data_IF_163994652886
#
_entry.id   IF_163994652886
#
_cell.length_a   1.000
_cell.length_b   1.000
_cell.length_c   1.000
_cell.angle_alpha   90.00
_cell.angle_beta   90.00
_cell.angle_gamma   90.00
#
_symmetry.space_group_name_H-M   'P 1'
#
loop_
_entity.id
_entity.type
_entity.pdbx_description
1 polymer ?
#
# COMPACT_ATOMS: atom_id res chain seq x y z
N UNK A 1 -22.76 -5.72 13.20
CA UNK A 1 -21.72 -6.90 13.02
C UNK A 1 -20.38 -6.01 13.23
N UNK A 2 -19.90 -7.20 14.24
CA UNK A 2 -18.20 -6.59 14.11
C UNK A 2 -17.59 -6.48 12.67
N UNK A 3 -16.47 -5.31 12.22
CA UNK A 3 -16.20 -5.43 10.56
C UNK A 3 -15.22 -6.53 11.05
N UNK A 4 -15.16 -7.37 9.76
CA UNK A 4 -14.60 -8.38 9.05
C UNK A 4 -14.55 -7.95 7.83
N UNK A 5 -13.05 -8.68 7.00
CA UNK A 5 -12.97 -8.53 5.65
C UNK A 5 -13.34 -10.24 5.18
N UNK A 6 -14.48 -10.14 5.00
CA UNK A 6 -14.98 -11.24 4.52
C UNK A 6 -15.03 -11.29 2.88
N UNK A 7 -14.80 -12.76 2.69
CA UNK A 7 -14.56 -12.57 1.18
C UNK A 7 -13.30 -11.55 0.37
N UNK A 8 -12.36 -11.02 0.83
CA UNK A 8 -11.48 -10.02 0.71
C UNK A 8 -10.58 -10.72 -0.74
N UNK A 9 -11.24 -10.69 -2.32
CA UNK A 9 -10.07 -10.74 -3.19
C UNK A 9 -9.28 -10.51 -3.28
N UNK A 10 -7.59 -11.17 -3.66
CA UNK A 10 -6.62 -10.65 -4.00
C UNK A 10 -6.67 -9.49 -5.34
N UNK A 11 -6.11 -8.37 -4.53
CA UNK A 11 -5.54 -7.72 -5.46
C UNK A 11 -4.13 -7.60 -6.24
N UNK A 12 -3.69 -7.51 -7.25
CA UNK A 12 -2.58 -6.66 -8.31
C UNK A 12 -2.70 -5.62 -8.70
N UNK A 13 -1.55 -5.63 -8.57
CA UNK A 13 -1.21 -4.20 -10.16
C UNK A 13 -0.02 -3.64 -9.89
N UNK A 14 0.48 -2.62 -10.69
CA UNK A 14 1.70 -1.63 -10.24
C UNK A 14 1.15 -0.07 -10.21
N UNK A 15 2.03 -0.16 -9.01
CA UNK A 15 2.73 1.59 -8.52
C UNK A 15 3.04 2.35 -9.61
N UNK A 16 2.47 3.56 -9.61
CA UNK A 16 3.35 4.59 -9.80
C UNK A 16 4.35 5.11 -8.99
N UNK A 17 5.66 4.81 -9.42
CA UNK A 17 6.90 5.26 -8.95
C UNK A 17 7.09 6.73 -8.52
N UNK A 18 7.05 7.33 -7.43
CA UNK A 18 7.65 8.47 -7.43
C UNK A 18 8.90 8.42 -6.31
N UNK A 19 9.62 9.47 -7.31
CA UNK A 19 10.82 8.99 -6.12
C UNK A 19 11.26 11.00 -5.44
N UNK A 20 11.04 10.53 -4.04
CA UNK A 20 11.57 12.22 -3.07
C UNK A 20 13.32 12.28 -3.35
N UNK A 21 13.70 12.78 -3.25
CA UNK A 21 14.50 13.38 -3.08
C UNK A 21 16.19 13.11 -4.69
N UNK A 22 17.08 14.04 -4.26
CA UNK A 22 18.16 13.81 -5.49
C UNK A 22 19.18 12.19 -6.03
N UNK A 23 18.29 11.68 -6.36
CA UNK A 23 18.88 10.19 -6.60
C UNK A 23 19.22 10.17 -7.86
N UNK A 24 20.79 10.62 -7.64
CA UNK A 24 21.69 10.44 -9.00
C UNK A 24 22.50 9.22 -9.44
N UNK A 25 21.42 8.26 -9.33
CA UNK A 25 22.36 6.97 -10.35
C UNK A 25 21.80 5.58 -9.97
N UNK A 26 20.92 5.34 -9.23
CA UNK A 26 20.21 4.44 -8.58
C UNK A 26 19.17 3.60 -9.74
N UNK A 27 18.81 3.19 -10.55
CA UNK A 27 17.75 2.40 -11.46
C UNK A 27 16.52 3.33 -11.36
N UNK A 28 16.05 4.54 -11.83
CA UNK A 28 15.04 5.11 -12.01
C UNK A 28 13.97 4.47 -12.65
N UNK A 29 13.76 3.03 -12.90
CA UNK A 29 13.11 2.48 -13.65
C UNK A 29 12.77 0.86 -13.41
N UNK A 30 12.81 0.93 -11.62
CA UNK A 30 12.24 -0.09 -11.04
C UNK A 30 10.98 -0.55 -11.19
N UNK A 31 10.29 -1.51 -11.88
CA UNK A 31 8.83 -2.13 -12.13
C UNK A 31 8.22 -2.69 -10.67
N UNK A 32 7.30 -2.10 -10.01
CA UNK A 32 7.18 -2.23 -8.42
C UNK A 32 5.96 -3.18 -9.56
N UNK A 33 5.47 -4.35 -8.25
CA UNK A 33 4.25 -4.93 -8.59
C UNK A 33 4.12 -4.78 -7.00
N UNK A 34 2.59 -4.39 -6.61
CA UNK A 34 1.54 -4.46 -5.45
C UNK A 34 0.72 -5.76 -5.10
N UNK A 35 1.16 -6.44 -4.06
CA UNK A 35 -0.44 -7.01 -3.74
C UNK A 35 -0.97 -7.32 -2.25
N UNK A 36 -2.22 -7.41 -2.50
CA UNK A 36 -2.92 -6.18 -1.12
C UNK A 36 -4.25 -8.04 -1.77
N UNK A 37 -3.53 -8.20 -0.04
CA UNK A 37 -5.08 -9.91 0.56
C UNK A 37 -5.45 -9.79 1.85
N UNK A 38 -6.17 -10.31 1.76
CA UNK A 38 -6.83 -10.88 3.34
C UNK A 38 -6.49 -12.00 3.65
N UNK A 39 -5.06 -12.55 4.64
CA UNK A 39 -4.32 -13.50 5.25
C UNK A 39 -5.66 -14.13 6.31
N UNK A 40 -6.42 -13.27 7.11
CA UNK A 40 -7.70 -13.91 7.52
C UNK A 40 -8.85 -12.77 7.78
N UNK A 41 -9.84 -12.80 8.62
CA UNK A 41 -11.02 -11.70 8.66
C UNK A 41 -10.51 -10.97 9.18
N UNK A 42 -9.46 -10.82 9.82
CA UNK A 42 -9.38 -9.56 10.29
C UNK A 42 -8.26 -8.50 10.45
N UNK A 43 -7.42 -9.09 9.46
CA UNK A 43 -5.83 -8.47 8.75
C UNK A 43 -6.14 -8.18 7.60
N UNK A 44 -5.71 -7.55 6.54
CA UNK A 44 -5.33 -6.41 5.61
C UNK A 44 -3.77 -7.14 5.39
N UNK A 45 -2.93 -7.67 4.26
CA UNK A 45 -1.77 -7.65 4.15
C UNK A 45 -1.70 -7.04 2.73
N UNK A 46 -0.77 -6.16 2.79
CA UNK A 46 -0.08 -4.90 1.46
C UNK A 46 1.50 -5.72 1.24
N UNK A 47 1.79 -5.86 0.21
CA UNK A 47 2.97 -6.40 -0.26
C UNK A 47 3.62 -5.60 -1.41
N UNK A 48 4.90 -5.31 -1.59
CA UNK A 48 5.21 -4.53 -2.42
C UNK A 48 6.36 -5.07 -2.86
N UNK A 49 6.92 -5.24 -4.11
CA UNK A 49 7.79 -6.11 -4.56
C UNK A 49 8.71 -5.42 -6.12
N UNK A 50 9.82 -5.80 -6.24
CA UNK A 50 10.45 -5.52 -7.76
C UNK A 50 10.93 -7.22 -7.98
N UNK A 51 10.78 -8.00 -7.19
CA UNK A 51 11.38 -9.20 -7.47
C UNK A 51 12.46 -9.41 -7.52
N UNK A 52 13.25 -8.35 -7.50
CA UNK A 52 15.05 -8.53 -7.27
C UNK A 52 15.74 -8.91 -6.31
N UNK A 53 15.56 -7.43 -5.56
CA UNK A 53 16.05 -7.16 -4.29
C UNK A 53 15.83 -6.53 -2.98
N UNK A 54 14.38 -5.96 -3.42
CA UNK A 54 13.36 -5.06 -2.67
C UNK A 54 12.33 -5.83 -1.96
N UNK A 55 11.62 -6.28 -1.41
CA UNK A 55 10.19 -6.26 -0.68
C UNK A 55 10.24 -5.99 0.48
N UNK A 56 8.66 -5.42 0.50
CA UNK A 56 7.81 -4.58 1.76
C UNK A 56 6.68 -5.12 1.81
N UNK A 57 6.63 -4.78 3.13
CA UNK A 57 5.13 -5.49 3.82
C UNK A 57 4.80 -4.84 4.91
N UNK A 58 3.20 -4.27 4.64
CA UNK A 58 2.64 -3.36 5.89
C UNK A 58 1.32 -4.58 6.12
N UNK A 59 0.73 -4.81 7.60
CA UNK A 59 -0.24 -5.47 7.98
C UNK A 59 -1.29 -4.46 8.38
N UNK A 60 -2.38 -4.41 8.45
CA UNK A 60 -3.70 -3.51 8.76
C UNK A 60 -4.76 -4.03 9.44
N UNK A 61 -4.71 -4.21 10.55
CA UNK A 61 -6.11 -5.12 11.25
C UNK A 61 -7.16 -4.14 10.45
N UNK A 62 -8.57 -4.73 11.32
CA UNK A 62 -9.59 -4.30 11.27
C UNK A 62 -9.63 -2.55 11.81
N UNK A 63 -9.42 -2.96 12.88
CA UNK A 63 -9.52 -1.48 13.84
C UNK A 63 -8.76 -0.45 13.78
N UNK A 64 -7.07 -0.52 12.46
CA UNK A 64 -6.62 0.54 12.03
C UNK A 64 -7.64 0.98 10.63
N UNK A 65 -8.25 -0.26 10.25
CA UNK A 65 -9.11 0.18 8.77
C UNK A 65 -10.29 0.51 9.28
N UNK A 66 -11.13 0.87 10.27
CA UNK A 66 -11.98 1.57 11.01
C UNK A 66 -11.78 2.94 11.46
N UNK A 67 -10.77 2.93 12.10
CA UNK A 67 -9.86 4.59 12.22
C UNK A 67 -10.04 4.88 10.95
N UNK A 68 -9.20 4.45 9.84
CA UNK A 68 -8.96 5.03 8.46
C UNK A 68 -10.17 5.41 8.08
N UNK A 69 -11.02 4.47 7.84
CA UNK A 69 -12.53 4.89 8.05
C UNK A 69 -13.15 6.30 8.31
N UNK A 70 -13.22 6.55 9.62
CA UNK A 70 -13.34 7.38 10.51
C UNK A 70 -12.58 8.70 9.75
N UNK A 71 -11.51 8.82 9.70
CA UNK A 71 -9.82 9.74 9.01
C UNK A 71 -10.48 10.13 7.70
N UNK A 72 -10.51 9.14 6.93
CA UNK A 72 -11.19 9.63 5.44
C UNK A 72 -12.54 10.30 5.19
N UNK A 73 -13.71 10.30 5.92
CA UNK A 73 -15.12 10.34 6.31
C UNK A 73 -15.94 9.88 5.61
N UNK A 74 -15.83 8.71 5.24
CA UNK A 74 -16.67 7.51 4.44
C UNK A 74 -17.63 7.56 5.35
N UNK A 75 -18.90 8.45 5.09
CA UNK A 75 -20.21 7.77 6.25
C UNK A 75 -20.27 6.63 5.48
N UNK A 76 -21.56 6.01 6.06
CA UNK A 76 -22.11 4.63 5.79
C UNK A 76 -21.77 3.11 6.72
N UNK A 77 -22.02 1.82 5.50
CA UNK A 77 -21.74 0.57 6.27
C UNK A 77 -20.04 0.58 6.15
N UNK A 78 -19.74 -0.45 7.07
CA UNK A 78 -18.67 -1.04 6.66
C UNK A 78 -18.06 -1.97 5.55
N UNK A 79 -19.23 -2.15 4.97
CA UNK A 79 -18.77 -2.84 3.64
C UNK A 79 -18.77 -1.57 2.37
N UNK A 80 -19.57 -0.57 2.76
CA UNK A 80 -19.17 0.56 1.76
C UNK A 80 -17.98 1.10 1.70
N UNK A 81 -17.14 1.20 3.10
CA UNK A 81 -15.80 1.88 3.31
C UNK A 81 -15.02 0.95 2.35
N UNK A 82 -15.15 -0.65 2.88
CA UNK A 82 -14.58 -1.99 1.55
C UNK A 82 -14.65 -2.03 0.65
N UNK A 83 -15.79 -1.58 0.03
CA UNK A 83 -15.79 -1.54 -1.75
C UNK A 83 -15.16 0.19 -1.59
N UNK A 84 -15.42 0.99 -1.14
CA UNK A 84 -14.60 2.23 -1.77
C UNK A 84 -12.97 1.87 -1.63
N UNK A 85 -12.29 1.39 -0.52
CA UNK A 85 -11.28 0.58 -0.46
C UNK A 85 -10.39 -0.06 -1.38
N UNK A 86 -11.11 -0.90 -2.09
CA UNK A 86 -10.85 -1.70 -3.01
C UNK A 86 -10.64 -1.14 -4.40
N UNK A 87 -11.60 -0.01 -4.61
CA UNK A 87 -11.99 0.24 -5.86
C UNK A 87 -10.80 1.50 -5.87
N UNK A 88 -10.31 2.34 -4.69
CA UNK A 88 -8.80 2.69 -4.42
C UNK A 88 -7.92 2.05 -5.03
N UNK A 89 -7.54 0.99 -4.54
CA UNK A 89 -6.82 0.10 -4.68
C UNK A 89 -6.44 -0.53 -5.86
N UNK A 90 -7.97 -0.73 -6.47
CA UNK A 90 -7.75 -0.98 -7.91
C UNK A 90 -7.97 -0.03 -9.08
N UNK A 91 -7.90 1.13 -9.08
CA UNK A 91 -7.74 2.60 -9.52
C UNK A 91 -6.17 2.26 -10.21
N UNK A 92 -6.30 3.28 -11.31
CA UNK A 92 -4.90 3.26 -11.84
C UNK A 92 -4.26 4.45 -11.49
N UNK A 93 -4.49 4.74 -10.49
CA UNK A 93 -3.71 5.97 -9.68
C UNK A 93 -3.10 5.88 -8.02
N UNK A 94 -2.71 4.33 -8.29
CA UNK A 94 -1.48 3.64 -6.89
C UNK A 94 -0.21 4.04 -7.05
N UNK A 95 0.02 5.32 -5.98
CA UNK A 95 1.62 5.73 -6.12
C UNK A 95 2.42 4.88 -5.28
N UNK A 96 3.51 4.51 -5.51
CA UNK A 96 4.97 4.07 -4.13
C UNK A 96 5.99 5.41 -4.52
N UNK A 97 5.78 5.48 -3.31
CA UNK A 97 6.68 6.95 -2.75
C UNK A 97 7.56 6.39 -1.93
N UNK A 98 8.82 6.56 -2.79
CA UNK A 98 10.20 6.38 -2.48
C UNK A 98 11.14 7.18 -2.10
N UNK A 99 11.68 7.27 -0.87
CA UNK A 99 12.65 8.09 -0.20
C UNK A 99 14.49 7.35 -0.30
N UNK A 100 14.82 8.41 -0.98
CA UNK A 100 16.28 8.59 -0.92
C UNK A 100 16.90 8.33 0.04
N UNK A 101 17.64 7.99 0.86
CA UNK A 101 19.06 7.52 1.82
C UNK A 101 19.74 8.78 1.34
N UNK A 102 19.96 10.24 1.85
CA UNK A 102 21.34 11.53 1.39
C UNK A 102 22.53 10.43 1.31
N UNK A 103 22.97 10.49 0.45
CA UNK A 103 24.41 10.26 0.65
C UNK A 103 24.62 10.61 2.00
N UNK A 104 25.26 9.86 2.51
CA UNK A 104 26.42 10.25 3.66
C UNK A 104 27.41 10.21 3.52
N UNK A 105 27.87 10.95 2.67
CA UNK A 105 29.34 11.57 2.49
C UNK A 105 29.89 12.93 3.54
N UNK A 106 30.50 12.01 4.92
CA UNK A 106 30.56 12.54 5.83
C UNK A 106 31.99 12.99 5.63
N UNK A 107 32.73 13.95 5.06
CA UNK A 107 33.45 14.44 4.83
C UNK A 107 33.89 14.80 6.10
N UNK A 108 34.35 13.65 7.69
CA UNK A 108 35.57 14.43 8.87
C UNK A 108 36.28 14.62 7.63
#
# INVERSE_FOLDING_TARGET
>A
MPAVLEEFEPIFGEPKVEWTGSCSGLGQSSAFVFYVHSPDSSHLRICVSDFRHTTWESVRSVWQLEDMRDSVGIGGSWSDFIHYLVASIKSEDVKLLLEALPDSNGNQ
#
